data_IF_756983888046
#
_entry.id   IF_756983888046
#
_cell.length_a   1.000
_cell.length_b   1.000
_cell.length_c   1.000
_cell.angle_alpha   90.00
_cell.angle_beta   90.00
_cell.angle_gamma   90.00
#
_symmetry.space_group_name_H-M   'P 1'
#
loop_
_entity.id
_entity.type
_entity.pdbx_description
1 polymer ?
#
# COMPACT_ATOMS: atom_id res chain seq x y z
N UNK A 1 -0.94 -5.24 -23.88
CA UNK A 1 -2.09 -4.59 -22.58
C UNK A 1 -1.14 -3.99 -21.53
N UNK A 2 -2.10 -2.85 -21.06
CA UNK A 2 -1.31 -1.95 -19.96
C UNK A 2 -1.60 -3.17 -19.02
N UNK A 3 -0.37 -3.32 -18.49
CA UNK A 3 -0.69 -3.82 -16.39
C UNK A 3 -1.63 -3.34 -15.42
N UNK A 4 -2.07 -4.14 -14.64
CA UNK A 4 -3.27 -3.53 -13.50
C UNK A 4 -2.09 -3.14 -12.54
N UNK A 5 -2.43 -2.10 -12.12
CA UNK A 5 -2.44 -1.14 -11.14
C UNK A 5 -3.35 -1.73 -9.24
N UNK A 6 -2.52 -1.98 -8.54
CA UNK A 6 -2.52 -2.35 -6.82
C UNK A 6 -2.89 -1.43 -6.06
N UNK A 7 -3.37 -0.79 -5.26
CA UNK A 7 -2.76 -0.10 -4.75
C UNK A 7 -3.33 -0.78 -3.35
N UNK A 8 -1.94 -0.16 -2.52
CA UNK A 8 -1.78 -0.71 -1.40
C UNK A 8 -2.04 0.01 -0.34
N UNK A 9 -2.68 0.11 1.03
CA UNK A 9 -2.90 1.18 1.91
C UNK A 9 -3.00 0.21 3.14
N UNK A 10 -2.92 0.89 4.61
CA UNK A 10 -3.06 -0.15 5.85
C UNK A 10 -4.28 0.66 5.84
N UNK A 11 -4.57 0.11 7.64
CA UNK A 11 -5.43 0.23 9.07
C UNK A 11 -5.08 1.48 9.81
N UNK A 12 -3.55 1.42 9.42
CA UNK A 12 -3.04 2.13 10.24
C UNK A 12 -1.22 2.83 9.70
N UNK A 13 -0.51 3.76 10.34
CA UNK A 13 0.94 3.49 9.92
C UNK A 13 1.56 2.37 10.70
N UNK A 14 2.93 2.28 10.00
CA UNK A 14 3.42 1.18 11.02
C UNK A 14 2.99 -0.67 10.96
N UNK A 15 1.61 -0.65 10.30
CA UNK A 15 1.23 -1.90 10.19
C UNK A 15 1.93 -2.53 9.05
N UNK A 16 2.71 -2.71 8.49
CA UNK A 16 3.75 -3.10 7.61
C UNK A 16 3.29 -3.28 6.26
N UNK A 17 2.43 -2.19 5.33
CA UNK A 17 2.36 -1.71 4.14
C UNK A 17 3.64 -2.25 3.42
N UNK A 18 5.16 -1.67 4.10
CA UNK A 18 6.28 -1.44 3.10
C UNK A 18 6.55 -3.36 3.09
N UNK A 19 6.48 -3.70 4.20
CA UNK A 19 6.78 -5.46 4.23
C UNK A 19 5.69 -6.11 3.29
N UNK A 20 4.57 -5.57 3.38
CA UNK A 20 3.55 -7.07 2.63
C UNK A 20 4.01 -6.46 1.28
N UNK A 21 4.09 -5.40 0.58
CA UNK A 21 4.00 -4.65 -0.88
C UNK A 21 5.27 -4.98 -1.59
N UNK A 22 6.47 -5.43 -0.64
CA UNK A 22 7.88 -5.92 -1.28
C UNK A 22 7.37 -7.54 -0.99
N UNK A 23 6.88 -8.20 -0.03
CA UNK A 23 6.22 -9.90 -0.29
C UNK A 23 5.19 -10.14 -0.82
N UNK A 24 4.95 -9.22 -1.26
CA UNK A 24 3.56 -9.37 -2.33
C UNK A 24 4.41 -9.19 -3.82
N UNK A 25 5.41 -8.55 -4.08
CA UNK A 25 6.02 -8.50 -5.40
C UNK A 25 6.78 -9.98 -5.97
N UNK A 26 7.43 -10.13 -4.73
CA UNK A 26 8.47 -11.20 -4.45
C UNK A 26 7.52 -12.37 -4.62
N UNK A 27 6.62 -12.72 -4.36
CA UNK A 27 5.62 -13.80 -4.40
C UNK A 27 5.43 -13.85 -5.59
N UNK A 28 4.12 -12.83 -6.58
CA UNK A 28 3.73 -12.71 -8.09
C UNK A 28 4.83 -12.59 -8.82
N UNK A 29 6.10 -12.48 -8.44
CA UNK A 29 7.57 -12.52 -9.71
C UNK A 29 7.60 -14.12 -9.62
N UNK A 30 7.69 -14.35 -8.32
CA UNK A 30 7.81 -16.23 -8.35
C UNK A 30 6.70 -16.81 -9.39
N UNK A 31 5.88 -16.59 -9.37
CA UNK A 31 4.50 -16.93 -9.95
C UNK A 31 4.86 -17.06 -11.51
N UNK A 32 5.68 -15.98 -11.97
CA UNK A 32 5.70 -15.14 -13.56
C UNK A 32 5.02 -14.43 -13.38
N UNK A 33 4.49 -13.68 -12.68
CA UNK A 33 3.78 -12.28 -12.69
C UNK A 33 5.06 -11.03 -12.40
N UNK A 34 5.25 -10.46 -13.61
CA UNK A 34 5.83 -9.33 -13.90
C UNK A 34 5.63 -8.28 -13.07
N UNK A 35 5.91 -8.05 -11.76
CA UNK A 35 5.46 -7.31 -10.92
C UNK A 35 6.34 -6.31 -10.47
N UNK A 36 6.51 -4.62 -10.02
CA UNK A 36 6.89 -3.84 -9.88
C UNK A 36 6.46 -3.26 -8.78
N UNK A 37 6.79 -2.78 -8.02
CA UNK A 37 6.66 -1.83 -6.72
C UNK A 37 6.68 -0.04 -7.02
N UNK A 38 6.01 1.01 -6.40
CA UNK A 38 5.98 2.09 -6.68
C UNK A 38 5.35 2.70 -5.51
N UNK A 39 6.15 3.50 -4.88
CA UNK A 39 5.26 4.49 -4.05
C UNK A 39 5.12 5.65 -4.12
N UNK A 40 3.94 6.06 -3.74
CA UNK A 40 2.57 7.32 -4.32
C UNK A 40 3.68 8.26 -3.70
N UNK A 41 3.83 8.88 -2.40
CA UNK A 41 4.66 9.61 -1.73
C UNK A 41 5.60 9.10 -0.65
N UNK A 42 6.42 9.63 -0.96
CA UNK A 42 7.66 9.65 0.66
C UNK A 42 7.97 10.67 1.16
N UNK A 43 7.37 10.46 2.46
CA UNK A 43 8.14 11.50 3.56
C UNK A 43 9.21 11.03 4.42
N UNK A 44 9.91 12.29 5.19
CA UNK A 44 10.60 12.04 5.77
C UNK A 44 12.30 11.29 5.14
N UNK A 45 12.27 11.23 3.73
CA UNK A 45 13.71 11.38 3.10
C UNK A 45 14.25 12.35 2.17
N UNK A 46 15.06 12.35 1.65
CA UNK A 46 16.36 13.44 0.80
C UNK A 46 16.49 12.41 -0.22
N UNK A 47 16.07 12.56 -1.49
CA UNK A 47 16.42 12.06 -2.67
C UNK A 47 15.40 10.11 -3.35
N UNK A 48 16.00 9.45 -2.02
CA UNK A 48 15.91 8.08 -2.42
C UNK A 48 14.39 7.36 -0.85
N UNK A 49 13.38 7.01 -1.46
CA UNK A 49 12.89 6.27 -0.62
C UNK A 49 12.85 5.01 0.01
N UNK A 50 13.14 5.03 1.53
CA UNK A 50 13.22 4.06 1.76
C UNK A 50 12.58 2.70 2.07
N UNK A 51 11.03 3.24 1.51
CA UNK A 51 10.28 2.17 1.22
C UNK A 51 10.82 1.49 0.16
N UNK A 52 11.24 2.03 -1.00
CA UNK A 52 11.77 1.28 -1.76
C UNK A 52 12.17 0.96 -2.25
N UNK A 53 13.47 0.97 -0.67
CA UNK A 53 14.85 0.09 -0.59
C UNK A 53 14.47 -0.88 0.17
N UNK A 54 13.56 -1.30 0.92
CA UNK A 54 13.01 -1.98 1.39
C UNK A 54 12.26 -3.33 0.67
N UNK A 55 11.51 -2.79 -0.45
CA UNK A 55 10.61 -3.71 -1.62
C UNK A 55 11.54 -4.32 -2.28
N UNK A 56 13.28 -3.56 -2.35
CA UNK A 56 14.07 -4.60 -3.38
C UNK A 56 14.68 -5.25 -2.13
N UNK A 57 15.19 -4.76 -1.25
CA UNK A 57 15.63 -6.20 -0.27
C UNK A 57 14.76 -7.57 -0.43
N UNK A 58 13.40 -6.96 0.28
CA UNK A 58 12.34 -8.56 0.71
C UNK A 58 12.22 -8.78 -1.15
N UNK A 59 12.11 -8.60 -2.16
CA UNK A 59 12.16 -9.16 -3.15
C UNK A 59 13.58 -9.76 -3.90
N UNK A 60 14.74 -9.75 -2.58
CA UNK A 60 15.98 -10.21 -3.05
C UNK A 60 16.30 -9.64 -4.56
N UNK A 61 16.51 -8.65 -4.48
CA UNK A 61 16.52 -7.37 -5.83
C UNK A 61 17.31 -6.42 -5.87
N UNK A 62 18.75 -6.30 -6.69
CA UNK A 62 19.10 -4.78 -6.56
C UNK A 62 17.75 -3.40 -7.54
N UNK A 63 18.68 -2.51 -7.01
CA UNK A 63 18.11 -1.20 -7.91
C UNK A 63 17.96 -1.61 -9.30
N UNK A 64 16.59 -1.04 -9.91
CA UNK A 64 16.16 -1.43 -11.36
C UNK A 64 16.70 0.30 -12.07
N UNK A 65 16.36 -0.09 -13.19
CA UNK A 65 16.41 1.60 -14.19
C UNK A 65 15.13 2.25 -13.89
N UNK A 66 14.22 1.55 -13.51
CA UNK A 66 13.26 2.25 -13.24
C UNK A 66 12.90 2.95 -11.70
N UNK A 67 14.23 2.56 -10.86
CA UNK A 67 14.40 3.01 -9.48
C UNK A 67 15.09 4.35 -9.85
N UNK A 68 16.00 3.88 -10.91
CA UNK A 68 17.14 5.48 -10.87
C UNK A 68 16.56 6.27 -11.89
N UNK A 69 15.72 5.81 -12.45
CA UNK A 69 15.04 6.78 -13.61
C UNK A 69 13.51 7.68 -12.18
N UNK A 70 13.92 7.25 -11.13
CA UNK A 70 12.54 7.94 -10.52
C UNK A 70 10.77 7.66 -10.18
N UNK A 71 10.82 6.63 -11.24
CA UNK A 71 9.48 6.29 -11.55
C UNK A 71 9.01 5.47 -10.35
N UNK A 72 9.81 4.58 -9.48
CA UNK A 72 8.99 4.00 -8.43
C UNK A 72 9.07 4.98 -7.32
N UNK A 73 8.77 5.79 -6.83
CA UNK A 73 9.26 7.23 -6.11
C UNK A 73 9.04 8.75 -6.35
N UNK A 74 8.49 8.77 -7.30
CA UNK A 74 8.10 9.73 -7.99
C UNK A 74 8.07 11.18 -7.09
N UNK A 75 7.83 11.77 -5.97
CA UNK A 75 7.31 12.13 -5.32
C UNK A 75 7.67 11.61 -3.68
N UNK A 76 9.22 12.73 -3.11
CA UNK A 76 9.55 12.35 -1.79
C UNK A 76 10.08 13.87 -1.04
N UNK A 77 9.58 13.55 0.16
CA UNK A 77 9.75 15.18 0.82
C UNK A 77 10.09 14.93 2.27
N UNK A 78 10.90 15.96 2.97
CA UNK A 78 11.81 15.70 3.62
C UNK A 78 11.64 15.58 5.04
N UNK A 79 10.11 15.80 5.22
CA UNK A 79 9.69 15.80 6.62
C UNK A 79 8.92 14.33 6.76
N UNK A 80 9.24 14.08 7.64
CA UNK A 80 8.90 13.27 8.25
C UNK A 80 7.19 13.06 8.81
N UNK A 81 6.34 13.35 7.92
CA UNK A 81 4.74 13.70 8.48
C UNK A 81 3.96 13.31 7.60
N UNK A 82 2.46 13.37 7.38
CA UNK A 82 1.70 13.15 6.48
C UNK A 82 1.95 14.22 5.26
N UNK A 83 1.72 13.25 4.20
CA UNK A 83 1.63 14.20 3.39
C UNK A 83 1.62 15.99 3.17
N UNK A 84 0.42 16.00 3.36
CA UNK A 84 -0.33 17.40 3.32
C UNK A 84 0.55 18.50 4.08
N UNK A 85 1.32 17.75 5.61
CA UNK A 85 2.29 18.64 5.91
C UNK A 85 3.21 18.49 5.58
N UNK A 86 3.97 17.93 5.20
CA UNK A 86 5.29 17.89 4.52
C UNK A 86 5.65 18.65 3.45
N UNK A 87 4.47 18.82 2.41
CA UNK A 87 4.66 19.70 1.54
C UNK A 87 4.41 20.89 1.16
N UNK A 88 3.79 21.45 2.70
CA UNK A 88 4.01 23.06 3.41
C UNK A 88 4.95 23.30 3.83
N UNK A 89 5.79 22.05 4.51
CA UNK A 89 7.22 22.45 5.14
C UNK A 89 8.29 22.00 3.76
N UNK A 90 8.06 21.78 3.17
CA UNK A 90 9.03 21.71 1.78
C UNK A 90 9.05 22.78 0.63
N UNK A 91 7.66 23.81 1.07
CA UNK A 91 7.70 24.99 0.04
C UNK A 91 6.81 24.66 -1.06
N UNK A 92 6.74 23.10 -1.31
CA UNK A 92 6.02 22.81 -3.05
C UNK A 92 5.25 21.74 -2.81
N UNK A 93 3.99 21.90 -3.87
CA UNK A 93 3.01 20.79 -3.73
C UNK A 93 3.70 19.38 -4.31
N UNK A 94 2.02 18.31 -4.47
CA UNK A 94 2.91 17.53 -4.88
C UNK A 94 2.16 17.05 -6.41
N UNK A 95 3.16 16.93 -7.48
CA UNK A 95 2.95 16.93 -8.87
C UNK A 95 2.49 15.23 -8.73
N UNK A 96 0.71 15.69 -8.88
CA UNK A 96 0.05 14.08 -9.18
C UNK A 96 0.37 13.91 -10.65
N UNK A 97 0.60 14.64 -11.59
CA UNK A 97 0.98 14.11 -12.91
C UNK A 97 2.45 13.58 -13.02
N UNK A 98 2.92 13.93 -12.41
CA UNK A 98 4.02 13.61 -12.43
C UNK A 98 4.36 11.38 -11.92
N UNK A 99 3.27 11.72 -10.58
CA UNK A 99 2.87 10.13 -9.99
C UNK A 99 2.29 9.35 -11.68
N UNK A 100 0.80 9.69 -11.77
CA UNK A 100 0.35 9.39 -13.06
C UNK A 100 0.88 9.33 -14.46
N UNK A 101 2.20 9.37 -14.56
CA UNK A 101 2.75 9.42 -15.83
C UNK A 101 3.90 7.93 -15.36
N UNK A 102 4.50 8.34 -14.29
CA UNK A 102 5.03 7.21 -13.62
C UNK A 102 4.06 6.10 -13.24
N UNK A 103 3.31 6.44 -12.89
CA UNK A 103 2.92 4.71 -13.10
C UNK A 103 1.82 4.30 -14.54
N UNK A 104 1.84 5.09 -15.17
CA UNK A 104 1.51 4.70 -16.53
C UNK A 104 2.59 3.90 -17.56
N UNK A 105 3.74 4.61 -17.14
CA UNK A 105 5.30 4.29 -17.66
C UNK A 105 5.51 2.62 -17.23
N UNK A 106 5.18 2.55 -16.10
CA UNK A 106 5.60 0.89 -14.71
C UNK A 106 4.47 0.39 -15.73
N UNK A 107 3.34 0.64 -15.62
CA UNK A 107 2.21 -0.15 -16.13
C UNK A 107 2.55 -0.63 -17.71
N UNK A 108 3.04 0.29 -18.91
CA UNK A 108 3.49 -0.77 -19.78
C UNK A 108 4.39 -1.58 -20.22
N UNK A 109 4.94 -1.65 -18.94
CA UNK A 109 6.39 -2.53 -18.99
C UNK A 109 6.02 -3.51 -18.03
N UNK A 110 5.34 -3.39 -17.08
CA UNK A 110 5.03 -4.77 -16.01
C UNK A 110 3.35 -4.72 -15.93
N UNK A 111 3.24 -6.21 -15.96
CA UNK A 111 1.91 -6.94 -15.43
C UNK A 111 1.40 -6.03 -14.63
N UNK A 112 2.07 -6.00 -13.39
CA UNK A 112 1.42 -5.43 -12.14
C UNK A 112 2.30 -4.71 -11.50
N UNK A 113 1.38 -3.55 -11.06
CA UNK A 113 2.25 -2.26 -10.18
C UNK A 113 1.38 -2.26 -8.95
N UNK A 114 1.88 -2.44 -7.93
CA UNK A 114 1.98 -2.01 -6.50
C UNK A 114 2.36 -1.12 -6.29
N UNK A 115 1.06 -0.43 -6.14
CA UNK A 115 1.72 1.41 -5.43
C UNK A 115 0.97 1.42 -4.29
N UNK A 116 2.18 1.40 -3.52
CA UNK A 116 2.15 1.67 -2.07
C UNK A 116 1.66 3.47 -1.54
N UNK A 117 0.30 3.28 -0.86
CA UNK A 117 0.39 4.76 0.05
C UNK A 117 1.28 4.65 1.20
N UNK A 118 1.26 6.54 1.52
CA UNK A 118 1.70 6.62 2.93
C UNK A 118 0.77 6.87 3.78
N UNK A 119 0.68 5.67 5.07
CA UNK A 119 0.06 5.83 6.26
C UNK A 119 -1.65 5.09 6.19
N UNK A 120 -2.64 5.55 6.30
CA UNK A 120 -3.77 4.94 6.16
C UNK A 120 -4.74 5.65 5.03
N UNK A 121 -6.15 5.26 4.88
CA UNK A 121 -7.30 5.16 3.28
C UNK A 121 -7.17 7.27 3.69
N UNK A 122 -7.50 7.19 4.78
CA UNK A 122 -8.03 8.98 5.44
C UNK A 122 -6.63 9.74 5.86
N UNK A 123 -5.57 9.19 5.13
CA UNK A 123 -4.19 10.38 5.40
C UNK A 123 -4.81 11.73 4.12
N UNK A 124 -4.58 12.87 4.71
CA UNK A 124 -4.29 13.76 3.85
C UNK A 124 -3.45 13.83 2.86
N UNK A 125 -3.70 14.01 1.49
CA UNK A 125 -2.38 14.11 0.20
C UNK A 125 -2.49 15.83 0.04
N UNK A 126 -3.36 16.53 0.89
CA UNK A 126 -3.35 17.65 0.84
C UNK A 126 -4.52 18.49 1.66
N UNK A 127 -4.58 19.54 1.94
CA UNK A 127 -6.11 19.98 2.76
C UNK A 127 -7.25 19.95 1.76
N UNK A 128 -7.16 19.30 1.00
CA UNK A 128 -8.91 19.47 0.10
C UNK A 128 -8.92 17.96 -0.30
N UNK A 129 -7.72 16.98 -0.57
CA UNK A 129 -7.77 16.03 -1.06
C UNK A 129 -7.20 14.52 0.04
N UNK A 130 -8.01 13.68 0.18
CA UNK A 130 -7.86 12.16 0.93
C UNK A 130 -6.87 11.14 0.04
N UNK A 131 -6.14 10.47 0.70
CA UNK A 131 -5.65 9.17 -0.13
C UNK A 131 -6.64 8.45 -0.94
N UNK A 132 -7.89 8.02 0.37
CA UNK A 132 -9.02 7.21 -0.32
C UNK A 132 -9.64 8.32 -1.48
N UNK A 133 -10.16 9.15 -1.61
CA UNK A 133 -10.61 9.78 -2.61
C UNK A 133 -10.00 9.91 -4.14
N UNK A 134 -8.45 10.32 -3.83
CA UNK A 134 -7.62 10.09 -5.05
C UNK A 134 -7.46 9.18 -5.42
N UNK A 135 -7.38 7.45 -4.49
CA UNK A 135 -7.68 5.76 -5.05
C UNK A 135 -9.21 5.90 -5.92
N UNK A 136 -10.19 6.35 -5.00
CA UNK A 136 -11.90 6.36 -6.24
C UNK A 136 -11.44 7.15 -7.72
N UNK A 137 -10.86 8.07 -7.53
CA UNK A 137 -11.12 8.85 -8.82
C UNK A 137 -9.93 7.77 -9.53
N UNK A 138 -9.02 7.28 -9.31
CA UNK A 138 -8.28 5.92 -10.55
C UNK A 138 -9.00 4.93 -10.49
N UNK A 139 -9.89 4.70 -9.61
CA UNK A 139 -9.86 3.01 -9.74
C UNK A 139 -9.44 1.75 -9.64
N UNK A 140 -8.42 2.21 -8.64
CA UNK A 140 -7.50 0.92 -8.18
C UNK A 140 -8.26 0.49 -7.12
N UNK A 141 -8.36 -0.76 -7.74
CA UNK A 141 -8.74 -2.18 -6.88
C UNK A 141 -7.78 -2.22 -5.32
N UNK A 142 -7.64 -1.60 -4.70
CA UNK A 142 -7.47 -2.03 -3.03
C UNK A 142 -7.04 -3.28 -2.42
N UNK A 143 -5.59 -3.37 -1.93
CA UNK A 143 -5.19 -4.18 -1.10
C UNK A 143 -5.29 -3.73 0.42
N UNK A 144 -5.70 -3.75 1.30
CA UNK A 144 -5.84 -3.33 2.69
C UNK A 144 -4.90 -4.00 3.61
N UNK A 145 -4.16 -3.60 4.08
CA UNK A 145 -3.28 -4.39 5.26
C UNK A 145 -3.63 -4.15 6.66
N UNK A 146 -4.25 -5.45 7.25
CA UNK A 146 -4.18 -5.26 8.78
C UNK A 146 -3.20 -6.58 9.37
N UNK A 147 -3.95 -6.76 10.45
CA UNK A 147 -2.82 -7.31 11.46
C UNK A 147 -3.67 -7.56 12.69
N UNK A 148 -3.07 -8.88 13.52
CA UNK A 148 -3.55 -9.73 14.40
C UNK A 148 -3.69 -8.91 16.14
N UNK A 149 -2.94 -7.19 16.01
CA UNK A 149 -2.80 -6.31 17.14
C UNK A 149 -3.97 -6.12 17.80
N UNK A 150 -4.51 -5.73 19.21
CA UNK A 150 -5.70 -5.26 19.75
C UNK A 150 -5.75 -4.39 18.99
N UNK A 151 -7.70 -3.83 18.40
CA UNK A 151 -8.12 -3.05 17.57
C UNK A 151 -7.87 -2.88 16.20
N UNK A 152 -6.91 -4.24 16.13
CA UNK A 152 -7.13 -4.26 14.27
C UNK A 152 -8.77 -4.69 13.30
N UNK A 153 -9.59 -5.14 14.70
CA UNK A 153 -11.17 -5.52 13.82
C UNK A 153 -11.54 -4.01 13.95
N UNK A 154 -11.51 -3.08 14.64
CA UNK A 154 -12.39 -1.95 14.54
C UNK A 154 -11.45 -1.27 13.58
N UNK A 155 -10.14 -1.43 13.60
CA UNK A 155 -9.64 -0.25 12.58
C UNK A 155 -9.67 -0.99 11.08
N UNK A 156 -9.83 -1.91 11.00
CA UNK A 156 -10.31 -2.60 9.58
C UNK A 156 -11.71 -2.75 8.90
N UNK A 157 -12.58 -2.49 9.97
CA UNK A 157 -14.12 -2.60 9.78
C UNK A 157 -14.29 -1.13 9.04
N UNK A 158 -13.51 0.11 10.02
CA UNK A 158 -13.53 1.36 9.72
C UNK A 158 -13.20 1.48 8.01
N UNK A 159 -11.99 1.19 8.38
CA UNK A 159 -11.23 0.93 6.51
C UNK A 159 -11.84 0.47 5.66
N UNK A 160 -13.32 -0.48 5.62
CA UNK A 160 -13.98 -1.64 4.82
C UNK A 160 -15.44 -0.81 4.75
N UNK A 161 -15.68 0.30 5.83
CA UNK A 161 -16.88 1.25 5.72
C UNK A 161 -16.52 2.13 4.88
N UNK A 162 -15.37 2.47 5.09
CA UNK A 162 -15.31 3.80 3.84
C UNK A 162 -14.44 3.45 2.64
N UNK A 163 -14.01 2.56 2.00
CA UNK A 163 -13.79 1.87 0.76
C UNK A 163 -15.12 2.13 0.27
N UNK A 164 -16.37 0.88 0.69
CA UNK A 164 -17.46 0.69 0.64
C UNK A 164 -18.27 1.84 0.53
N UNK A 165 -17.95 2.62 1.01
CA UNK A 165 -18.95 4.68 1.21
C UNK A 165 -18.44 5.36 -0.52
N UNK A 166 -17.46 4.73 -0.95
CA UNK A 166 -16.79 5.46 -2.07
C UNK A 166 -16.83 4.49 -3.09
N UNK A 167 -17.30 2.99 -3.40
CA UNK A 167 -17.92 2.24 -3.71
C UNK A 167 -16.47 1.73 -4.51
N UNK A 168 -15.20 1.50 -3.68
CA UNK A 168 -14.10 1.38 -4.31
C UNK A 168 -14.37 -0.71 -4.51
N UNK A 169 -13.58 -0.81 -5.14
CA UNK A 169 -13.05 -2.50 -5.08
C UNK A 169 -11.74 -3.21 -4.23
N UNK A 170 -12.23 -3.54 -3.27
CA UNK A 170 -11.39 -4.57 -2.41
C UNK A 170 -11.18 -5.52 -3.17
N UNK A 171 -9.62 -5.66 -3.10
CA UNK A 171 -9.23 -6.96 -3.86
C UNK A 171 -8.79 -8.00 -2.65
N UNK A 172 -8.12 -7.23 -2.21
CA UNK A 172 -7.45 -8.36 -0.49
C UNK A 172 -7.52 -7.45 0.40
N UNK A 173 -7.93 -8.50 1.23
CA UNK A 173 -7.39 -8.07 3.34
C UNK A 173 -5.74 -8.82 2.89
N UNK A 174 -5.15 -8.44 3.35
CA UNK A 174 -3.49 -8.58 3.35
C UNK A 174 -3.68 -9.21 5.16
N UNK A 175 -3.40 -9.96 5.84
CA UNK A 175 -3.48 -10.31 7.14
C UNK A 175 -1.42 -10.47 7.33
N UNK A 176 -1.11 -9.13 8.30
CA UNK A 176 0.28 -9.26 8.59
C UNK A 176 0.22 -10.10 9.42
N UNK A 177 1.44 -11.12 9.32
CA UNK A 177 1.79 -11.97 10.27
C UNK A 177 2.84 -11.24 11.07
N UNK A 178 3.62 -10.63 10.54
CA UNK A 178 4.42 -9.92 11.14
C UNK A 178 4.35 -8.54 11.76
N UNK A 179 3.78 -8.28 12.58
CA UNK A 179 2.86 -7.80 13.27
C UNK A 179 3.57 -7.50 15.04
N UNK A 180 3.35 -6.90 15.91
CA UNK A 180 4.12 -6.61 17.20
C UNK A 180 3.04 -7.51 18.12
N UNK A 181 1.87 -7.84 17.72
CA UNK A 181 0.90 -8.68 18.48
C UNK A 181 1.53 -9.98 18.96
N UNK A 182 1.98 -9.88 20.39
CA UNK A 182 2.20 -11.33 20.84
C UNK A 182 1.54 -11.90 21.51
N UNK A 183 0.47 -11.74 21.28
CA UNK A 183 -0.93 -12.89 21.79
C UNK A 183 -1.41 -13.69 20.16
N UNK A 184 -1.00 -15.08 20.46
CA UNK A 184 -1.20 -15.80 19.55
C UNK A 184 -2.95 -16.04 19.37
N UNK A 185 -3.88 -16.29 20.51
CA UNK A 185 -4.76 -16.13 20.66
C UNK A 185 -5.56 -14.81 19.90
N UNK A 186 -5.60 -13.38 20.24
CA UNK A 186 -6.20 -12.51 20.05
C UNK A 186 -5.84 -12.53 18.29
N UNK A 187 -4.37 -12.72 17.71
CA UNK A 187 -4.34 -12.95 16.09
C UNK A 187 -5.34 -13.56 15.58
N UNK A 188 -5.19 -15.15 16.29
CA UNK A 188 -6.19 -15.86 15.35
C UNK A 188 -7.72 -15.57 15.73
N UNK A 189 -8.25 -15.35 16.52
CA UNK A 189 -9.15 -14.83 16.60
C UNK A 189 -9.73 -14.10 16.00
N UNK A 190 -9.34 -12.62 15.77
CA UNK A 190 -9.36 -11.67 14.98
C UNK A 190 -9.40 -12.07 13.35
N UNK A 191 -8.22 -12.93 13.25
CA UNK A 191 -8.31 -13.52 11.51
C UNK A 191 -9.64 -13.87 11.29
N UNK A 192 -10.15 -14.87 12.25
CA UNK A 192 -11.38 -15.74 12.02
C UNK A 192 -12.78 -14.98 11.60
N UNK A 193 -12.49 -13.63 12.94
CA UNK A 193 -13.52 -12.77 12.87
C UNK A 193 -13.96 -11.82 11.86
N UNK A 194 -12.44 -11.75 10.73
CA UNK A 194 -12.38 -10.72 9.77
C UNK A 194 -12.71 -11.39 8.45
N UNK A 195 -12.15 -12.84 8.32
CA UNK A 195 -12.69 -13.91 7.93
C UNK A 195 -13.91 -13.95 7.39
N UNK A 196 -14.77 -13.87 8.48
CA UNK A 196 -16.28 -14.24 8.72
C UNK A 196 -16.93 -13.08 8.50
N UNK A 197 -16.49 -11.85 8.36
CA UNK A 197 -16.89 -10.31 8.11
C UNK A 197 -16.22 -9.89 6.48
N UNK A 198 -15.19 -10.57 5.68
CA UNK A 198 -15.43 -10.06 4.68
C UNK A 198 -16.44 -11.50 3.81
N UNK A 199 -16.21 -12.43 4.15
CA UNK A 199 -17.27 -13.63 3.34
C UNK A 199 -19.19 -12.83 3.50
N UNK A 200 -19.20 -12.10 4.47
CA UNK A 200 -20.55 -11.29 4.68
C UNK A 200 -20.67 -10.13 3.43
N UNK A 201 -19.97 -9.72 3.82
CA UNK A 201 -19.58 -8.06 3.76
C UNK A 201 -19.29 -7.74 1.96
N UNK A 202 -18.01 -8.32 1.56
CA UNK A 202 -16.79 -8.01 0.77
C UNK A 202 -16.22 -9.76 -0.03
N UNK A 203 -17.64 -10.32 -0.38
CA UNK A 203 -17.37 -12.17 -0.50
C UNK A 203 -16.26 -12.41 -2.15
N UNK A 204 -15.94 -10.69 -2.63
CA UNK A 204 -15.01 -10.96 -3.86
C UNK A 204 -14.23 -11.08 -3.06
N UNK A 205 -13.54 -10.02 -2.31
CA UNK A 205 -12.37 -9.80 -1.77
C UNK A 205 -11.67 -11.21 -1.29
N UNK A 206 -10.13 -11.08 -1.70
CA UNK A 206 -9.33 -12.15 -1.24
C UNK A 206 -8.48 -12.32 0.24
N UNK A 207 -8.49 -12.60 0.93
CA UNK A 207 -7.53 -13.04 2.31
C UNK A 207 -6.36 -13.64 1.52
N UNK A 208 -5.27 -12.81 2.46
CA UNK A 208 -3.70 -13.58 1.50
C UNK A 208 -3.14 -13.42 3.60
N UNK A 209 -2.85 -14.50 3.78
CA UNK A 209 -1.42 -13.95 4.82
C UNK A 209 0.04 -13.78 4.51
N UNK A 210 0.16 -12.60 5.08
CA UNK A 210 1.62 -11.96 4.75
C UNK A 210 2.45 -12.87 6.05
N UNK A 211 3.65 -13.52 5.60
CA UNK A 211 4.50 -14.42 6.53
C UNK A 211 5.21 -13.64 7.00
N UNK A 212 5.99 -13.81 8.00
CA UNK A 212 7.41 -13.65 8.67
C UNK A 212 8.24 -14.28 7.62
N UNK A 213 9.43 -13.67 6.56
CA UNK A 213 10.47 -13.93 6.02
C UNK A 213 11.20 -14.63 6.90
N UNK A 214 11.99 -15.56 6.93
CA UNK A 214 13.09 -16.07 7.62
C UNK A 214 13.89 -15.61 7.04
#
# INVERSE_FOLDING_TARGET
MTGSVYFISGIDTGIGKTYTTGYLAKLWNAQGQKTITQKLIQTGNVDISEDIEQHREIMGMGWLPEDEAKLTMPEIFSYPASPHLATKLDGREIDFQKIEHATAQLAEKYAVVLLEGAGGLMVPLTTNLLTIDYVAEKKHPVILVTSGRLGSINHTILSLEALKSRGLELYALAYNLNDESQDELISKDTAEYLKAYLAKYFPQALWIDIPVLK
#
